data_IF_885137677137
#
_entry.id   IF_885137677137
#
_cell.length_a   1.000
_cell.length_b   1.000
_cell.length_c   1.000
_cell.angle_alpha   90.00
_cell.angle_beta   90.00
_cell.angle_gamma   90.00
#
_symmetry.space_group_name_H-M   'P 1'
#
loop_
_entity.id
_entity.type
_entity.pdbx_description
1 polymer ?
#
# COMPACT_ATOMS: atom_id res chain seq x y z
N UNK A 1 -12.69 14.01 5.03
CA UNK A 1 -12.62 14.18 4.11
C UNK A 1 -13.59 13.26 3.12
N UNK A 2 -14.39 13.86 1.96
CA UNK A 2 -15.36 12.44 1.59
C UNK A 2 -14.64 11.77 0.42
N UNK A 3 -13.64 11.38 0.39
CA UNK A 3 -13.46 11.11 -0.90
C UNK A 3 -12.11 9.41 -0.01
N UNK A 4 -12.67 8.52 -0.79
CA UNK A 4 -11.82 7.08 -1.33
C UNK A 4 -10.25 7.46 -1.90
N UNK A 5 -9.26 6.58 -1.14
CA UNK A 5 -7.76 6.86 -1.76
C UNK A 5 -7.37 5.81 -2.62
N UNK A 6 -7.53 5.91 -3.93
CA UNK A 6 -7.41 5.28 -5.06
C UNK A 6 -6.13 4.50 -5.09
N UNK A 7 -4.98 5.48 -4.77
CA UNK A 7 -3.30 4.85 -4.67
C UNK A 7 -2.99 5.16 -3.36
N UNK A 8 -2.20 4.46 -2.53
CA UNK A 8 -1.16 4.36 -1.15
C UNK A 8 0.13 3.94 -1.79
N UNK A 9 0.77 4.88 -1.73
CA UNK A 9 2.41 4.57 -2.07
C UNK A 9 3.67 5.37 -0.98
N UNK A 10 4.57 4.66 -0.52
CA UNK A 10 5.79 5.57 0.20
C UNK A 10 6.17 4.29 1.26
N UNK A 11 7.15 4.54 1.84
CA UNK A 11 7.39 4.03 3.12
C UNK A 11 6.48 3.93 4.20
N UNK A 12 5.93 2.90 4.81
CA UNK A 12 5.19 2.79 5.70
C UNK A 12 5.77 2.48 6.95
N UNK A 13 6.99 2.45 7.06
CA UNK A 13 7.69 2.18 8.47
C UNK A 13 7.80 1.16 8.88
N UNK A 14 7.31 -0.04 9.05
CA UNK A 14 6.47 -1.48 9.61
C UNK A 14 7.72 -2.42 9.48
N UNK A 15 9.13 -1.77 9.04
CA UNK A 15 10.22 -2.96 8.70
C UNK A 15 10.63 -2.63 10.64
N UNK A 16 10.25 -3.81 11.37
CA UNK A 16 10.90 -4.71 12.60
C UNK A 16 9.63 -4.04 13.77
N UNK A 17 8.47 -3.61 12.86
CA UNK A 17 6.83 -3.61 13.44
C UNK A 17 6.58 -5.19 13.77
N UNK A 18 5.78 -5.30 14.79
CA UNK A 18 5.00 -6.84 15.23
C UNK A 18 4.20 -7.21 14.04
N UNK A 19 4.12 -8.68 14.10
CA UNK A 19 2.93 -8.74 12.96
C UNK A 19 1.60 -8.22 12.98
N UNK A 20 1.47 -7.69 14.36
CA UNK A 20 -0.31 -7.48 14.82
C UNK A 20 -0.41 -5.83 14.25
N UNK A 21 0.61 -5.35 14.25
CA UNK A 21 0.83 -4.13 13.93
C UNK A 21 0.84 -4.15 12.68
N UNK A 22 1.79 -4.96 11.99
CA UNK A 22 1.63 -4.93 10.28
C UNK A 22 0.22 -5.45 9.95
N UNK A 23 -0.59 -6.52 10.17
CA UNK A 23 -1.68 -6.76 10.19
C UNK A 23 -3.05 -5.57 10.78
N UNK A 24 -2.73 -5.21 11.22
CA UNK A 24 -3.59 -3.66 11.73
C UNK A 24 -3.60 -3.08 10.21
N UNK A 25 -2.24 -2.67 10.19
CA UNK A 25 -2.19 -1.34 9.08
C UNK A 25 -2.60 -1.78 7.69
N UNK A 26 -2.47 -3.25 7.14
CA UNK A 26 -3.07 -3.82 6.19
C UNK A 26 -4.22 -4.19 6.03
N UNK A 27 -4.94 -4.27 7.02
CA UNK A 27 -6.50 -4.34 7.57
C UNK A 27 -7.10 -3.02 7.22
N UNK A 28 -6.47 -1.63 7.87
CA UNK A 28 -7.33 -1.14 7.71
C UNK A 28 -6.90 0.00 6.35
N UNK A 29 -6.08 -0.14 5.43
CA UNK A 29 -5.66 0.09 4.24
C UNK A 29 -6.59 -0.71 3.39
N UNK A 30 -7.02 -2.25 3.82
CA UNK A 30 -8.12 -2.63 2.55
C UNK A 30 -9.64 -2.38 3.11
N UNK A 31 -9.70 -2.04 4.29
CA UNK A 31 -11.06 -1.59 4.90
C UNK A 31 -11.44 0.01 4.28
N UNK A 32 -10.70 0.14 3.80
CA UNK A 32 -10.46 1.77 3.24
C UNK A 32 -11.28 1.65 1.88
N UNK A 33 -11.07 0.48 1.15
CA UNK A 33 -10.78 -0.08 -0.64
C UNK A 33 -9.79 1.05 -1.11
N UNK A 34 -8.57 0.85 -0.52
CA UNK A 34 -7.58 1.45 -1.55
C UNK A 34 -7.34 0.54 -2.70
N UNK A 35 -7.64 1.22 -3.35
CA UNK A 35 -7.31 -0.01 -4.91
C UNK A 35 -5.82 -0.61 -5.11
N UNK A 36 -4.77 0.32 -4.93
CA UNK A 36 -3.49 -0.05 -4.83
C UNK A 36 -2.38 0.36 -4.38
N UNK A 37 -1.64 -0.50 -3.58
CA UNK A 37 -0.71 -0.36 -2.57
C UNK A 37 0.47 -0.55 -2.86
N UNK A 38 0.98 0.42 -2.37
CA UNK A 38 2.55 0.34 -3.22
C UNK A 38 3.97 0.61 -2.03
N UNK A 39 4.37 -0.78 -1.24
CA UNK A 39 4.92 -1.28 0.27
C UNK A 39 6.46 -0.50 -0.13
N UNK A 40 7.43 0.63 0.02
CA UNK A 40 8.53 0.90 -0.36
C UNK A 40 9.34 0.82 0.65
N UNK A 41 10.54 1.01 0.04
CA UNK A 41 11.94 1.52 0.87
C UNK A 41 11.70 1.13 2.69
N UNK A 42 11.36 1.66 3.58
CA UNK A 42 11.28 1.23 4.74
C UNK A 42 9.99 0.54 5.40
N UNK A 43 9.24 0.11 4.47
CA UNK A 43 8.06 -0.59 4.71
C UNK A 43 8.32 -2.29 5.04
N UNK A 44 9.70 -2.91 4.78
CA UNK A 44 9.74 -4.13 5.27
C UNK A 44 9.37 -4.99 4.33
N UNK A 45 9.72 -6.41 4.56
CA UNK A 45 9.24 -7.73 4.39
C UNK A 45 8.27 -8.16 4.84
N UNK A 46 7.42 -8.03 6.06
CA UNK A 46 6.62 -8.32 6.56
C UNK A 46 5.44 -7.68 6.29
N UNK A 47 4.98 -6.53 6.02
CA UNK A 47 3.83 -6.11 5.21
C UNK A 47 3.34 -6.11 3.22
N UNK A 48 4.74 -6.37 3.24
CA UNK A 48 4.67 -6.98 1.74
C UNK A 48 3.88 -8.43 1.19
N UNK A 49 4.53 -9.59 2.69
CA UNK A 49 4.06 -10.77 2.43
C UNK A 49 2.37 -10.60 3.34
N UNK A 50 1.76 -9.60 4.28
CA UNK A 50 0.37 -9.70 4.49
C UNK A 50 -0.33 -9.25 3.10
N UNK A 51 -0.07 -8.08 2.38
CA UNK A 51 -0.58 -7.44 1.37
C UNK A 51 0.08 -8.34 0.00
N UNK A 52 -0.94 -9.67 0.14
CA UNK A 52 -0.95 -10.43 -1.13
C UNK A 52 -2.18 -10.37 -1.80
N UNK A 53 -1.92 -10.12 -3.50
CA UNK A 53 -3.50 -10.10 -4.03
C UNK A 53 -3.63 -9.10 -4.79
N UNK A 54 -4.92 -8.90 -4.95
CA UNK A 54 -4.98 -7.44 -6.33
C UNK A 54 -4.60 -6.37 -5.51
N UNK A 55 -4.65 -5.57 -4.12
CA UNK A 55 -4.34 -4.35 -4.52
C UNK A 55 -2.81 -3.71 -3.71
N UNK A 56 -1.56 -5.32 -3.84
CA UNK A 56 -0.56 -5.46 -3.56
C UNK A 56 0.05 -4.93 -5.04
N UNK A 57 0.76 -3.70 -5.22
CA UNK A 57 1.90 -3.71 -6.28
C UNK A 57 3.56 -3.37 -5.52
N UNK A 58 4.36 -4.01 -5.96
CA UNK A 58 5.71 -3.68 -6.07
C UNK A 58 6.21 -2.47 -6.64
N UNK A 59 7.20 -1.80 -6.20
CA UNK A 59 8.03 -0.84 -6.41
C UNK A 59 9.71 -0.52 -5.71
N UNK A 60 10.21 0.13 -6.54
CA UNK A 60 11.71 0.41 -6.48
C UNK A 60 12.23 1.62 -6.95
N UNK A 61 13.23 1.54 -7.50
CA UNK A 61 14.02 2.94 -8.08
C UNK A 61 13.69 2.63 -9.03
N UNK A 62 13.31 4.00 -10.13
CA UNK A 62 12.84 3.52 -11.42
C UNK A 62 11.28 3.37 -11.62
N UNK A 63 10.62 3.42 -10.71
CA UNK A 63 8.86 3.37 -11.00
C UNK A 63 8.57 4.39 -11.12
N UNK A 64 7.64 4.14 -12.69
CA UNK A 64 6.88 5.12 -13.30
C UNK A 64 5.28 4.56 -12.94
N UNK A 65 4.47 5.19 -12.65
CA UNK A 65 3.02 5.08 -12.01
C UNK A 65 1.99 6.25 -12.95
N UNK A 66 1.09 5.65 -14.41
CA UNK A 66 0.69 6.35 -15.13
C UNK A 66 -0.64 5.58 -14.49
N UNK A 67 -1.35 6.95 -14.40
CA UNK A 67 -2.84 7.12 -14.09
C UNK A 67 -3.69 8.21 -14.89
N UNK A 68 -4.11 7.55 -15.74
CA UNK A 68 -5.21 7.97 -16.46
C UNK A 68 -6.21 8.66 -15.93
N UNK A 69 -6.69 9.81 -15.85
CA UNK A 69 -7.86 10.42 -15.32
C UNK A 69 -9.28 10.47 -16.65
N UNK A 70 -9.60 9.79 -16.39
CA UNK A 70 -10.95 9.82 -17.18
C UNK A 70 -12.04 10.43 -16.36
N UNK A 71 -12.30 11.76 -16.68
CA UNK A 71 -13.22 12.37 -15.79
C UNK A 71 -14.31 11.69 -16.81
N UNK A 72 -15.47 11.75 -16.11
CA UNK A 72 -16.79 11.12 -16.33
C UNK A 72 -17.52 12.40 -16.55
#
# INVERSE_FOLDING_TARGET
IGARPYIVLGGFHMAGATPQEVQGVVSQLLEMGVERIYPLHCSGEAIRSYLYGENYRGGGVGLEIIQDVVND
#
